data_IF_074011698415
#
_entry.id   IF_074011698415
#
_cell.length_a   1.000
_cell.length_b   1.000
_cell.length_c   1.000
_cell.angle_alpha   90.00
_cell.angle_beta   90.00
_cell.angle_gamma   90.00
#
_symmetry.space_group_name_H-M   'P 1'
#
loop_
_entity.id
_entity.type
_entity.pdbx_description
1 polymer ?
#
# COMPACT_ATOMS: atom_id res chain seq x y z
N UNK A 1 -0.03 -17.45 13.13
CA UNK A 1 0.24 -15.88 13.49
C UNK A 1 0.37 -15.21 12.29
N UNK A 2 -0.48 -13.81 12.61
CA UNK A 2 -0.40 -12.39 11.65
C UNK A 2 1.03 -12.07 11.74
N UNK A 3 1.48 -12.02 10.10
CA UNK A 3 3.09 -11.38 10.44
C UNK A 3 2.87 -9.90 9.85
N UNK A 4 3.56 -9.27 10.67
CA UNK A 4 3.90 -7.72 10.34
C UNK A 4 4.92 -7.46 9.51
N UNK A 5 4.56 -6.36 8.95
CA UNK A 5 5.66 -6.03 7.65
C UNK A 5 5.46 -4.17 7.73
N UNK A 6 6.54 -4.04 7.11
CA UNK A 6 6.46 -2.58 7.07
C UNK A 6 7.58 -2.23 5.44
N UNK A 7 6.91 -1.52 4.54
CA UNK A 7 7.43 -1.46 3.22
C UNK A 7 8.21 -0.03 3.28
N UNK A 8 9.04 0.43 2.39
CA UNK A 8 10.16 1.79 2.54
C UNK A 8 11.24 1.66 1.20
N UNK A 9 11.51 3.16 1.26
CA UNK A 9 12.81 3.01 0.11
C UNK A 9 14.18 3.05 1.27
N UNK A 10 14.76 2.24 0.99
CA UNK A 10 15.71 2.01 1.68
C UNK A 10 15.43 1.87 3.54
N UNK A 11 15.73 2.24 3.84
CA UNK A 11 16.22 1.96 5.72
C UNK A 11 15.20 3.24 5.94
N UNK A 12 14.84 4.35 5.13
CA UNK A 12 14.98 5.93 5.48
C UNK A 12 12.91 6.17 5.55
N UNK A 13 12.51 6.42 6.50
CA UNK A 13 10.74 7.26 6.62
C UNK A 13 10.98 8.42 6.02
N UNK A 14 9.98 9.14 6.33
CA UNK A 14 10.27 10.55 5.56
C UNK A 14 10.51 11.77 6.71
N UNK A 15 11.07 11.41 8.29
CA UNK A 15 11.69 12.04 9.25
C UNK A 15 12.59 11.17 9.82
N UNK A 16 12.45 10.00 9.54
CA UNK A 16 13.28 9.00 10.22
C UNK A 16 14.26 8.17 9.67
N UNK A 17 15.69 7.88 10.12
CA UNK A 17 16.69 6.55 9.96
C UNK A 17 16.32 5.25 10.51
N UNK A 18 16.18 4.41 10.08
CA UNK A 18 16.18 3.02 11.00
C UNK A 18 17.16 2.76 10.89
N UNK A 19 17.38 2.04 12.19
CA UNK A 19 18.33 0.96 12.32
C UNK A 19 17.92 -0.78 12.44
N UNK A 20 18.30 -1.29 11.25
CA UNK A 20 18.04 -2.90 11.18
C UNK A 20 18.92 -3.18 12.37
N UNK A 21 17.70 -4.34 12.30
CA UNK A 21 17.89 -5.27 13.72
C UNK A 21 17.76 -4.71 15.00
N UNK A 22 17.87 -3.32 15.15
CA UNK A 22 17.82 -2.34 16.84
C UNK A 22 16.64 -2.16 17.25
N UNK A 23 15.98 -1.87 18.31
CA UNK A 23 15.23 -1.43 18.78
C UNK A 23 14.98 0.52 18.25
N UNK A 24 14.09 0.67 17.33
CA UNK A 24 14.02 2.38 16.93
C UNK A 24 12.84 2.82 17.82
N UNK A 25 13.03 3.73 18.31
CA UNK A 25 12.29 5.06 19.48
C UNK A 25 11.79 5.94 18.57
N UNK A 26 10.68 5.84 18.73
CA UNK A 26 9.30 7.03 18.23
C UNK A 26 9.86 7.96 19.22
N UNK A 27 10.56 9.84 18.73
CA UNK A 27 10.58 11.20 19.31
C UNK A 27 9.13 11.48 19.67
N UNK A 28 8.30 11.41 18.27
CA UNK A 28 6.49 12.12 18.19
C UNK A 28 5.73 11.34 18.45
N UNK A 29 5.89 10.45 19.53
CA UNK A 29 4.61 9.58 19.66
C UNK A 29 3.33 10.51 20.74
N UNK A 30 1.95 9.67 19.96
CA UNK A 30 1.00 10.69 20.78
C UNK A 30 0.08 9.80 20.52
N UNK A 31 -0.13 8.95 21.53
CA UNK A 31 -1.39 7.71 21.32
C UNK A 31 -2.85 8.63 21.75
N UNK A 32 -2.58 9.85 22.07
CA UNK A 32 -4.38 10.35 22.29
C UNK A 32 -4.81 11.43 20.94
N UNK A 33 -3.73 11.44 20.17
CA UNK A 33 -3.93 12.04 19.10
C UNK A 33 -5.20 11.86 18.29
N UNK A 34 -6.37 12.84 18.22
CA UNK A 34 -7.62 12.86 17.60
C UNK A 34 -7.76 12.46 15.92
N UNK A 35 -6.69 12.99 15.41
CA UNK A 35 -6.68 12.62 13.81
C UNK A 35 -5.15 11.73 13.74
N UNK A 36 -5.88 11.00 12.94
CA UNK A 36 -4.26 9.85 12.29
C UNK A 36 -3.36 10.47 11.92
N UNK A 37 -3.13 11.51 11.61
CA UNK A 37 -1.60 11.81 10.99
C UNK A 37 -0.84 12.88 12.29
N UNK A 38 -1.66 12.87 13.49
CA UNK A 38 -0.88 13.49 14.56
C UNK A 38 -0.38 12.57 15.61
N UNK A 39 -0.70 11.01 15.56
CA UNK A 39 -0.17 9.85 16.30
C UNK A 39 1.03 10.12 16.19
N UNK A 40 1.73 10.40 15.41
CA UNK A 40 3.35 10.02 15.21
C UNK A 40 3.71 8.77 15.72
N UNK A 41 4.97 8.13 15.65
CA UNK A 41 5.43 7.02 15.80
C UNK A 41 5.43 5.97 14.29
N UNK A 42 5.51 5.13 14.52
CA UNK A 42 6.41 4.03 13.09
C UNK A 42 4.90 3.25 12.76
N UNK A 43 4.36 3.77 11.69
CA UNK A 43 3.45 2.34 11.02
C UNK A 43 4.24 1.27 10.00
N UNK A 44 3.15 0.27 10.90
CA UNK A 44 3.62 -0.85 9.60
C UNK A 44 2.07 -1.70 9.45
N UNK A 45 2.21 -2.78 9.19
CA UNK A 45 0.37 -3.66 8.64
C UNK A 45 0.55 -5.14 8.62
N UNK A 46 -0.33 -5.90 8.63
CA UNK A 46 -0.52 -7.30 8.69
C UNK A 46 -0.02 -7.36 6.73
N UNK A 47 0.80 -8.30 6.70
CA UNK A 47 1.09 -8.82 5.36
C UNK A 47 -0.21 -9.01 4.42
N UNK A 48 -1.33 -9.63 4.59
CA UNK A 48 -2.54 -9.50 4.20
C UNK A 48 -2.98 -8.32 3.47
N UNK A 49 -2.73 -7.26 4.14
CA UNK A 49 -2.82 -5.74 3.79
C UNK A 49 -1.88 -5.04 3.30
N UNK A 50 -1.08 -5.42 2.86
CA UNK A 50 0.15 -5.00 2.14
C UNK A 50 0.22 -4.37 0.75
N UNK A 51 -0.44 -5.34 0.10
CA UNK A 51 -0.51 -4.90 -1.11
C UNK A 51 -1.30 -3.54 -1.40
N UNK A 52 -2.10 -2.79 -0.56
CA UNK A 52 -2.58 -0.86 -0.82
C UNK A 52 -1.20 -0.59 -0.42
N UNK A 53 -0.08 -1.01 -0.06
CA UNK A 53 0.85 -0.05 0.66
C UNK A 53 1.76 0.00 -0.21
N UNK A 54 2.08 -1.15 -1.30
CA UNK A 54 3.68 -1.34 -1.79
C UNK A 54 4.08 -0.02 -2.58
N UNK A 55 3.34 1.23 -2.94
CA UNK A 55 3.58 2.42 -3.18
C UNK A 55 4.76 3.23 -2.55
N UNK A 56 4.67 2.73 -1.05
CA UNK A 56 5.45 3.28 -0.01
C UNK A 56 7.18 2.95 -0.04
N UNK A 57 7.32 1.91 -0.91
CA UNK A 57 8.35 2.07 -1.14
C UNK A 57 8.76 0.23 -1.39
N UNK A 58 10.39 -0.14 -2.06
CA UNK A 58 10.88 -0.96 -2.66
C UNK A 58 11.81 -2.29 -1.47
N UNK A 59 11.45 -2.06 -0.97
CA UNK A 59 12.16 -2.57 0.68
C UNK A 59 10.80 -3.06 1.55
N UNK A 60 10.73 -4.48 1.79
CA UNK A 60 10.12 -4.87 2.77
C UNK A 60 10.89 -5.26 3.80
N UNK A 61 10.42 -5.50 5.36
CA UNK A 61 10.77 -5.47 6.17
C UNK A 61 10.03 -6.21 7.17
N UNK A 62 10.60 -7.26 7.91
CA UNK A 62 9.72 -7.90 8.75
C UNK A 62 9.77 -6.90 10.08
N UNK A 63 8.47 -7.09 10.79
CA UNK A 63 8.27 -5.75 12.18
C UNK A 63 8.06 -7.05 12.89
N UNK A 64 9.35 -6.49 14.30
CA UNK A 64 8.97 -6.96 15.65
C UNK A 64 8.98 -5.73 16.01
N UNK A 65 7.08 -5.74 17.18
CA UNK A 65 6.97 -5.23 18.14
C UNK A 65 7.44 -4.97 19.32
N UNK A 66 8.07 -4.91 20.33
CA UNK A 66 8.83 -5.18 21.63
C UNK A 66 7.86 -4.84 22.32
N UNK A 67 7.80 -5.78 23.55
CA UNK A 67 6.76 -6.15 24.47
C UNK A 67 6.39 -4.79 25.37
N UNK A 68 7.43 -3.87 25.60
CA UNK A 68 7.06 -3.01 26.52
C UNK A 68 6.86 -1.10 25.38
N UNK A 69 6.43 -1.83 24.02
CA UNK A 69 6.19 -0.88 23.02
C UNK A 69 4.35 -0.58 23.34
N UNK A 70 4.14 1.15 23.39
CA UNK A 70 2.82 0.82 22.64
C UNK A 70 2.20 1.06 21.55
N UNK A 71 1.33 0.33 21.07
CA UNK A 71 0.64 -0.06 20.22
C UNK A 71 -0.88 0.67 19.86
N UNK A 72 -1.25 1.07 18.70
CA UNK A 72 -2.44 1.35 18.78
C UNK A 72 -2.73 0.55 17.05
N UNK A 73 -4.11 0.23 17.19
CA UNK A 73 -4.96 -0.30 15.50
C UNK A 73 -5.60 0.85 14.47
N UNK A 74 -5.22 1.23 13.68
CA UNK A 74 -5.98 2.08 13.21
C UNK A 74 -7.11 1.44 12.48
N UNK A 75 -8.09 1.74 12.23
CA UNK A 75 -9.35 0.84 11.39
C UNK A 75 -9.20 1.85 10.33
N UNK A 76 -9.73 1.14 8.99
CA UNK A 76 -10.16 2.49 8.01
C UNK A 76 -10.25 1.46 6.54
N UNK A 77 -9.96 2.06 5.53
CA UNK A 77 -9.96 1.50 4.33
C UNK A 77 -9.44 -0.09 3.89
N UNK A 78 -7.94 0.28 5.14
CA UNK A 78 -7.09 -0.99 5.79
C UNK A 78 -6.64 -0.80 6.72
N UNK A 79 -6.69 -2.07 7.29
CA UNK A 79 -6.23 -1.83 9.04
C UNK A 79 -4.51 -1.90 8.91
N UNK A 80 -4.28 -0.63 9.60
CA UNK A 80 -2.79 0.04 9.73
C UNK A 80 -2.22 -0.17 11.20
N UNK A 81 -1.54 -0.37 11.66
CA UNK A 81 -1.05 -0.37 13.41
C UNK A 81 0.03 0.86 13.03
N UNK A 82 0.15 1.52 14.61
CA UNK A 82 1.23 2.27 14.82
C UNK A 82 2.04 1.88 16.15
N UNK A 83 2.99 2.67 16.28
CA UNK A 83 4.15 2.01 17.78
C UNK A 83 4.94 2.96 17.83
N UNK A 84 5.01 3.29 19.25
CA UNK A 84 6.35 3.87 19.76
C UNK A 84 8.01 3.27 20.13
N UNK A 85 7.82 1.96 19.33
CA UNK A 85 9.21 1.21 19.37
C UNK A 85 8.97 0.20 18.12
N UNK A 86 10.18 0.14 16.99
CA UNK A 86 9.46 -0.88 16.59
C UNK A 86 11.36 -1.43 16.25
N UNK A 87 11.26 -2.62 15.90
CA UNK A 87 12.31 -3.60 15.27
C UNK A 87 12.43 -3.61 13.62
N UNK A 88 12.88 -3.95 12.63
CA UNK A 88 13.04 -4.22 11.43
C UNK A 88 13.94 -5.24 11.31
N UNK A 89 13.56 -6.07 10.62
CA UNK A 89 13.90 -7.44 10.22
C UNK A 89 14.31 -7.93 8.99
N UNK A 90 14.96 -8.33 8.24
CA UNK A 90 15.07 -9.26 7.00
C UNK A 90 14.66 -8.78 5.75
N UNK A 91 15.57 -7.57 5.72
CA UNK A 91 14.99 -6.92 4.24
C UNK A 91 14.63 -6.98 2.92
N UNK A 92 13.79 -7.24 2.01
CA UNK A 92 14.22 -8.10 0.86
C UNK A 92 13.35 -7.07 0.20
N UNK A 93 13.89 -7.13 -1.24
CA UNK A 93 13.30 -6.51 -2.32
C UNK A 93 12.26 -6.91 -2.92
N UNK A 94 11.03 -5.72 -2.75
CA UNK A 94 9.87 -6.09 -3.73
C UNK A 94 9.59 -5.95 -5.30
N UNK A 95 9.14 -7.67 -5.76
CA UNK A 95 9.39 -7.39 -7.22
C UNK A 95 7.72 -7.86 -7.60
N UNK A 96 7.95 -7.26 -8.83
CA UNK A 96 6.22 -8.19 -9.57
C UNK A 96 6.13 -9.41 -9.04
N UNK A 97 6.61 -10.32 -8.88
CA UNK A 97 6.77 -12.05 -8.30
C UNK A 97 5.66 -11.37 -6.84
N UNK A 98 6.46 -11.01 -5.80
CA UNK A 98 6.39 -10.84 -4.67
C UNK A 98 5.04 -10.04 -4.61
N UNK A 99 4.94 -8.72 -5.27
CA UNK A 99 4.03 -8.43 -5.68
C UNK A 99 2.22 -9.09 -5.92
N UNK A 100 2.48 -9.75 -6.08
CA UNK A 100 1.18 -10.70 -7.13
C UNK A 100 1.45 -11.79 -5.94
N UNK A 101 2.11 -12.37 -5.37
CA UNK A 101 1.87 -13.36 -3.97
C UNK A 101 1.17 -12.55 -2.74
N UNK A 102 1.28 -11.46 -2.74
CA UNK A 102 0.60 -10.52 -1.61
C UNK A 102 -0.44 -10.24 -1.91
N UNK A 103 -0.73 -10.01 -3.63
CA UNK A 103 -2.00 -9.76 -3.86
C UNK A 103 -2.81 -11.33 -3.41
N UNK A 104 -2.52 -12.40 -3.82
CA UNK A 104 -2.72 -13.65 -3.52
C UNK A 104 -3.40 -13.80 -2.34
N UNK A 105 -2.52 -13.62 -1.43
CA UNK A 105 -2.94 -13.77 -0.09
C UNK A 105 -3.95 -12.58 0.62
N UNK A 106 -3.98 -11.26 -0.33
CA UNK A 106 -4.55 -10.30 0.20
C UNK A 106 -6.13 -10.45 1.53
N UNK A 107 -6.51 -9.44 2.24
CA UNK A 107 -7.83 -9.83 2.27
C UNK A 107 -8.13 -8.42 3.15
N UNK A 108 -8.71 -7.53 2.07
CA UNK A 108 -8.91 -6.29 1.84
C UNK A 108 -9.85 -5.90 1.71
N UNK A 109 -10.81 -4.83 1.93
CA UNK A 109 -12.28 -4.65 1.20
C UNK A 109 -11.89 -4.18 -0.26
N UNK A 110 -12.80 -4.49 -0.68
CA UNK A 110 -13.40 -4.46 -2.31
C UNK A 110 -12.74 -3.25 -2.74
N UNK A 111 -13.13 -2.01 -2.07
CA UNK A 111 -12.81 -0.36 -2.75
C UNK A 111 -11.36 -0.28 -2.41
N UNK A 112 -10.56 -1.16 -1.71
CA UNK A 112 -9.22 -1.06 -1.40
C UNK A 112 -8.01 -1.84 -2.87
N UNK A 113 -9.26 -2.45 -3.24
CA UNK A 113 -7.99 -3.28 -4.21
C UNK A 113 -7.90 -2.31 -5.38
N UNK A 114 -8.70 -1.43 -5.72
CA UNK A 114 -8.72 -0.05 -6.43
C UNK A 114 -7.86 0.88 -6.25
N UNK A 115 -8.06 0.73 -5.12
CA UNK A 115 -6.10 1.85 -4.75
C UNK A 115 -5.18 0.86 -4.98
N UNK A 116 -5.04 -0.23 -4.73
CA UNK A 116 -4.04 -1.58 -4.70
C UNK A 116 -4.02 -1.68 -6.19
N UNK A 117 -4.52 -1.37 -6.79
CA UNK A 117 -4.27 -1.14 -8.04
C UNK A 117 -3.54 -0.47 -8.80
N UNK A 118 -3.95 1.00 -8.49
CA UNK A 118 -3.37 2.34 -8.17
C UNK A 118 -1.46 2.10 -7.99
N UNK A 119 -1.29 1.33 -6.33
CA UNK A 119 0.03 1.22 -5.88
C UNK A 119 1.01 0.83 -6.48
N UNK A 120 0.56 -0.56 -7.27
CA UNK A 120 1.26 -1.88 -7.87
C UNK A 120 1.73 -1.12 -9.26
N UNK A 121 1.12 -0.42 -9.89
CA UNK A 121 1.09 0.22 -10.82
C UNK A 121 2.51 1.00 -10.94
N UNK A 122 1.99 1.97 -9.65
CA UNK A 122 3.33 2.81 -9.31
C UNK A 122 4.62 2.55 -9.47
N UNK A 123 4.72 1.35 -8.75
CA UNK A 123 5.58 0.38 -8.26
C UNK A 123 6.12 -0.11 -9.44
N UNK A 124 5.27 -0.29 -10.69
CA UNK A 124 5.54 -0.70 -12.11
C UNK A 124 6.02 -2.17 -11.94
N UNK A 125 4.64 -2.83 -11.38
CA UNK A 125 4.45 -4.31 -11.29
C UNK A 125 3.31 -4.88 -12.35
N UNK A 126 3.62 -4.92 -13.02
CA UNK A 126 3.12 -4.85 -14.27
C UNK A 126 1.62 -6.22 -14.47
N UNK A 127 2.57 -7.67 -13.88
CA UNK A 127 2.13 -8.26 -14.18
C UNK A 127 0.91 -8.29 -12.77
N UNK A 128 0.78 -8.11 -12.06
CA UNK A 128 0.23 -7.77 -10.68
C UNK A 128 -0.89 -7.03 -11.13
N UNK A 129 -0.59 -5.46 -11.63
CA UNK A 129 -1.66 -4.62 -12.28
C UNK A 129 -2.48 -5.45 -13.22
N UNK A 130 -1.84 -6.21 -13.89
CA UNK A 130 -2.81 -6.67 -14.97
C UNK A 130 -3.89 -7.83 -14.49
N UNK A 131 -3.18 -8.84 -13.45
CA UNK A 131 -4.24 -9.69 -12.52
C UNK A 131 -4.87 -9.11 -11.57
N UNK A 132 -5.25 -7.21 -10.89
CA UNK A 132 -5.87 -7.44 -10.28
C UNK A 132 -6.86 -6.48 -10.98
N UNK A 133 -6.80 -5.67 -12.28
CA UNK A 133 -7.53 -5.33 -12.98
C UNK A 133 -8.09 -6.64 -13.73
N UNK A 134 -8.29 -7.32 -14.22
CA UNK A 134 -8.70 -8.92 -14.65
C UNK A 134 -9.73 -9.46 -13.51
N UNK A 135 -9.71 -9.67 -12.66
CA UNK A 135 -10.09 -10.42 -11.01
C UNK A 135 -11.41 -9.18 -10.77
N UNK A 136 -10.77 -8.08 -10.75
CA UNK A 136 -11.62 -6.88 -10.09
C UNK A 136 -12.40 -5.88 -10.98
N UNK A 137 -11.93 -5.62 -11.96
CA UNK A 137 -12.78 -4.71 -13.02
C UNK A 137 -13.50 -5.68 -13.99
N UNK A 138 -14.94 -5.26 -13.60
CA UNK A 138 -16.15 -5.58 -14.30
C UNK A 138 -17.20 -4.26 -15.08
N UNK A 139 -18.24 -5.00 -15.71
CA UNK A 139 -19.34 -3.77 -15.96
C UNK A 139 -19.74 -3.31 -14.43
N UNK A 140 -20.21 -3.97 -13.37
CA UNK A 140 -20.54 -3.39 -12.57
C UNK A 140 -19.48 -2.41 -11.52
N UNK A 141 -18.12 -2.50 -11.68
CA UNK A 141 -17.28 -2.09 -10.38
C UNK A 141 -16.69 -0.94 -11.42
N UNK A 142 -16.51 -0.75 -12.79
CA UNK A 142 -15.86 0.07 -13.78
C UNK A 142 -16.05 1.24 -13.08
N UNK A 143 -17.06 1.91 -12.93
CA UNK A 143 -17.28 3.41 -12.42
C UNK A 143 -16.49 3.36 -11.26
N UNK A 144 -16.55 3.31 -9.96
CA UNK A 144 -16.19 2.96 -9.12
C UNK A 144 -15.07 2.85 -8.76
N UNK A 145 -14.18 1.80 -9.53
CA UNK A 145 -12.48 1.25 -9.37
C UNK A 145 -12.06 2.77 -10.58
N UNK A 146 -12.66 3.17 -11.67
CA UNK A 146 -11.88 4.61 -12.23
C UNK A 146 -11.46 5.97 -11.38
N UNK A 147 -12.73 6.02 -10.29
CA UNK A 147 -13.17 7.02 -9.70
C UNK A 147 -11.96 6.83 -8.27
N UNK A 148 -11.88 5.71 -7.93
CA UNK A 148 -10.78 5.16 -6.83
C UNK A 148 -9.38 5.09 -7.25
N UNK A 149 -9.53 4.60 -8.55
CA UNK A 149 -8.22 4.81 -9.21
C UNK A 149 -7.41 6.02 -9.30
N UNK A 150 -8.47 6.83 -10.08
CA UNK A 150 -8.49 8.74 -10.21
C UNK A 150 -7.99 8.90 -8.63
N UNK A 151 -8.60 9.07 -7.60
CA UNK A 151 -8.17 9.61 -6.19
C UNK A 151 -7.09 8.87 -5.98
N UNK A 152 -6.69 7.93 -5.92
CA UNK A 152 -5.61 7.41 -5.79
C UNK A 152 -4.69 8.28 -6.34
N UNK A 153 -4.22 8.09 -7.95
CA UNK A 153 -3.22 8.63 -8.67
C UNK A 153 -2.94 9.93 -8.18
N UNK A 154 -4.18 10.57 -8.01
CA UNK A 154 -3.88 12.21 -8.69
C UNK A 154 -3.83 13.09 -6.99
N UNK A 155 -4.20 12.50 -5.98
CA UNK A 155 -3.92 12.45 -4.32
C UNK A 155 -3.14 11.49 -3.51
N UNK A 156 -3.00 10.67 -3.86
CA UNK A 156 -2.69 9.25 -3.08
C UNK A 156 -0.90 8.77 -2.96
N UNK A 157 -0.64 9.32 -4.45
CA UNK A 157 0.61 8.55 -4.34
C UNK A 157 1.53 10.00 -4.74
N UNK A 158 2.79 9.42 -5.10
CA UNK A 158 3.94 9.97 -5.06
C UNK A 158 4.18 10.84 -6.50
N UNK A 159 3.18 11.79 -6.50
CA UNK A 159 2.66 12.63 -8.01
C UNK A 159 4.36 12.34 -9.42
N UNK A 160 5.24 12.80 -8.40
CA UNK A 160 6.86 12.58 -9.62
C UNK A 160 7.01 11.53 -10.05
N UNK A 161 6.27 10.68 -10.43
CA UNK A 161 6.50 8.92 -10.60
C UNK A 161 5.44 8.72 -11.42
N UNK A 162 4.17 9.54 -11.77
CA UNK A 162 3.08 8.99 -12.79
C UNK A 162 3.55 8.90 -14.18
N UNK A 163 4.59 10.34 -14.62
CA UNK A 163 4.55 10.84 -15.84
C UNK A 163 5.66 9.94 -16.85
N UNK A 164 6.45 9.33 -16.01
CA UNK A 164 7.26 8.22 -16.54
C UNK A 164 6.69 6.44 -16.38
N UNK A 165 5.97 6.62 -15.79
CA UNK A 165 4.96 4.76 -15.23
C UNK A 165 4.60 3.92 -16.86
N UNK A 166 5.01 3.10 -17.30
CA UNK A 166 4.51 2.62 -18.45
C UNK A 166 3.27 1.96 -17.69
N UNK A 167 3.35 1.38 -16.53
CA UNK A 167 2.61 0.43 -16.22
C UNK A 167 1.55 1.58 -16.15
N UNK A 168 1.35 2.32 -15.15
CA UNK A 168 -0.14 3.80 -14.83
C UNK A 168 -0.56 3.98 -16.17
N UNK A 169 0.19 4.12 -17.32
CA UNK A 169 -0.22 4.78 -18.56
C UNK A 169 -1.25 3.47 -19.15
N UNK A 170 -0.61 1.86 -18.85
CA UNK A 170 -1.36 1.09 -19.54
C UNK A 170 -2.96 0.44 -18.90
N UNK A 171 -2.64 0.50 -17.59
CA UNK A 171 -3.92 0.34 -16.62
C UNK A 171 -5.21 1.71 -16.89
N UNK A 172 -4.58 2.93 -17.24
CA UNK A 172 -5.14 4.19 -17.25
C UNK A 172 -5.92 3.85 -18.43
N UNK A 173 -5.26 3.76 -19.44
CA UNK A 173 -5.98 3.33 -21.09
C UNK A 173 -6.87 1.92 -20.73
N UNK A 174 -6.55 1.17 -20.67
CA UNK A 174 -7.53 0.02 -20.24
C UNK A 174 -9.00 0.60 -19.37
N UNK A 175 -8.59 0.92 -18.16
CA UNK A 175 -9.92 1.58 -17.78
C UNK A 175 -10.61 2.54 -18.56
N UNK A 176 -10.23 3.70 -19.03
CA UNK A 176 -11.51 4.23 -19.61
C UNK A 176 -11.48 3.65 -21.32
N UNK A 177 -10.88 2.78 -21.95
CA UNK A 177 -11.64 1.57 -22.83
C UNK A 177 -12.63 0.76 -21.99
N UNK A 178 -12.60 -0.05 -21.05
CA UNK A 178 -13.08 -0.64 -20.55
C UNK A 178 -14.63 0.26 -20.09
N UNK A 179 -14.56 1.04 -19.41
CA UNK A 179 -15.76 2.07 -19.18
C UNK A 179 -16.48 2.64 -20.62
N UNK A 180 -15.43 2.71 -21.70
CA UNK A 180 -16.28 3.38 -23.08
C UNK A 180 -17.30 2.08 -23.37
N UNK A 181 -16.51 0.84 -23.51
CA UNK A 181 -16.72 -0.49 -24.08
C UNK A 181 -18.28 -1.31 -23.15
N UNK A 182 -18.55 -1.18 -22.35
CA UNK A 182 -19.61 -0.96 -21.43
C UNK A 182 -20.68 -0.55 -21.26
N UNK A 183 -20.50 1.22 -21.79
CA UNK A 183 -21.56 2.25 -21.63
C UNK A 183 -22.49 2.07 -23.19
N UNK A 184 -21.09 1.38 -24.28
CA UNK A 184 -22.17 1.27 -25.44
C UNK A 184 -22.44 0.48 -25.45
N UNK A 185 -22.85 -1.02 -24.88
CA UNK A 185 -23.75 -1.91 -24.89
C UNK A 185 -24.71 -2.04 -23.91
N UNK A 186 -25.53 -0.74 -23.58
CA UNK A 186 -26.49 -0.65 -22.71
C UNK A 186 -27.28 -0.24 -23.83
#
# INVERSE_FOLDING_TARGET
MSKFVKVMFGNKGANFEYKIGEINVANNWNPSAKNGKDFGGFNYADETCIIRWLHRGNIIYDVEVPYAADNIKIEGATTIYRCNKIILNNPREVNDKMALDFYKKSNIPEKSYYKALGAVSLMNYKNTALTIFKDKINNNTIDIALEEWNDFINNGGDGNRLDSNETVVLIAKMLNKFKKDAHNNK
#
